data_IF_282269433697
#
_entry.id   IF_282269433697
#
_cell.length_a   1.000
_cell.length_b   1.000
_cell.length_c   1.000
_cell.angle_alpha   90.00
_cell.angle_beta   90.00
_cell.angle_gamma   90.00
#
_symmetry.space_group_name_H-M   'P 1'
#
loop_
_entity.id
_entity.type
_entity.pdbx_description
1 polymer ?
#
# COMPACT_ATOMS: atom_id res chain seq x y z
N UNK A 1 76.92 -21.64 -21.98
CA UNK A 1 77.69 -19.87 -21.69
C UNK A 1 76.70 -19.34 -21.58
N UNK A 2 76.33 -18.96 -20.22
CA UNK A 2 76.93 -18.42 -19.29
C UNK A 2 76.66 -16.80 -19.20
N UNK A 3 74.98 -15.91 -18.53
CA UNK A 3 75.51 -16.73 -16.54
C UNK A 3 73.72 -16.27 -16.63
N UNK A 4 73.30 -16.85 -15.23
CA UNK A 4 73.69 -17.58 -13.89
C UNK A 4 74.23 -16.74 -12.90
N UNK A 5 73.21 -15.76 -12.07
CA UNK A 5 73.41 -15.78 -10.91
C UNK A 5 72.06 -15.77 -10.36
N UNK A 6 71.81 -16.66 -9.13
CA UNK A 6 71.11 -16.20 -7.69
C UNK A 6 72.04 -15.82 -6.51
N UNK A 7 71.13 -15.41 -5.81
CA UNK A 7 71.88 -15.13 -3.89
C UNK A 7 70.36 -15.18 -3.06
N UNK A 8 71.36 -15.81 -1.92
CA UNK A 8 69.79 -16.47 -1.27
C UNK A 8 69.84 -15.81 0.34
N UNK A 9 69.04 -15.70 1.35
CA UNK A 9 68.70 -16.42 2.56
C UNK A 9 68.67 -15.00 3.16
N UNK A 10 66.97 -14.66 3.06
CA UNK A 10 66.73 -14.64 4.57
C UNK A 10 67.17 -14.27 5.95
N UNK A 11 66.47 -13.11 6.62
CA UNK A 11 66.76 -13.15 8.10
C UNK A 11 65.51 -12.69 8.62
N UNK A 12 64.86 -13.53 9.41
CA UNK A 12 63.40 -13.39 9.85
C UNK A 12 64.03 -12.48 11.87
N UNK A 13 63.05 -11.52 11.89
CA UNK A 13 63.27 -11.83 13.68
C UNK A 13 61.91 -11.01 13.86
N UNK A 14 60.93 -11.38 15.48
CA UNK A 14 59.67 -10.78 15.51
C UNK A 14 59.96 -9.76 16.41
N UNK A 15 59.06 -8.79 16.99
CA UNK A 15 59.26 -7.81 17.99
C UNK A 15 58.41 -7.15 17.83
N UNK A 16 57.04 -6.92 18.83
CA UNK A 16 55.88 -6.35 18.69
C UNK A 16 55.74 -5.04 19.84
N UNK A 17 55.23 -4.30 19.40
CA UNK A 17 54.24 -3.25 20.55
C UNK A 17 53.17 -2.40 19.31
N UNK A 18 51.75 -1.91 19.89
CA UNK A 18 51.69 -1.99 20.86
C UNK A 18 50.27 -1.40 20.97
N UNK A 19 49.09 -1.13 20.57
CA UNK A 19 47.82 -0.48 20.41
C UNK A 19 47.75 0.78 20.31
N UNK A 20 47.04 1.15 19.25
CA UNK A 20 46.02 2.06 19.42
C UNK A 20 44.59 2.10 18.38
N UNK A 21 43.66 2.23 19.17
CA UNK A 21 42.56 2.05 18.71
C UNK A 21 41.68 2.92 17.78
N UNK A 22 41.32 2.56 16.57
CA UNK A 22 39.87 3.45 16.54
C UNK A 22 39.19 2.81 15.62
N UNK A 23 37.92 3.22 15.37
CA UNK A 23 36.74 2.46 15.14
C UNK A 23 36.51 2.15 13.72
N UNK A 24 35.75 1.18 14.07
CA UNK A 24 35.74 0.69 12.31
C UNK A 24 34.88 2.05 11.48
N UNK A 25 34.97 2.91 10.28
CA UNK A 25 34.01 3.79 9.91
C UNK A 25 33.40 2.68 8.64
N UNK A 26 32.62 1.79 9.48
CA UNK A 26 31.69 1.29 7.94
C UNK A 26 31.24 2.61 7.28
N UNK A 27 32.16 2.24 6.71
CA UNK A 27 31.58 3.20 5.01
C UNK A 27 30.46 2.54 4.60
N UNK A 28 29.43 3.23 4.78
CA UNK A 28 28.22 2.58 3.90
C UNK A 28 27.91 3.21 3.07
N UNK A 29 29.07 4.16 1.86
CA UNK A 29 29.07 4.51 0.71
C UNK A 29 28.57 3.60 -0.43
N UNK A 30 29.17 2.03 -0.02
CA UNK A 30 28.85 1.10 -0.67
C UNK A 30 27.15 0.69 -1.74
N UNK A 31 26.47 1.33 -1.03
CA UNK A 31 25.00 1.60 -1.93
C UNK A 31 24.40 2.80 -2.18
N UNK A 32 25.17 3.82 -3.08
CA UNK A 32 24.84 4.67 -4.25
C UNK A 32 24.00 4.16 -4.80
N UNK A 33 22.73 4.16 -4.84
CA UNK A 33 21.62 4.19 -5.98
C UNK A 33 21.99 4.89 -7.08
N UNK A 34 22.83 4.17 -7.89
CA UNK A 34 22.92 5.58 -8.69
C UNK A 34 21.89 5.13 -10.31
N UNK A 35 20.48 4.26 -9.73
CA UNK A 35 19.38 4.39 -10.59
C UNK A 35 18.43 5.41 -10.53
N UNK A 36 17.56 5.10 -11.80
CA UNK A 36 16.56 6.56 -12.06
C UNK A 36 15.56 6.36 -10.90
N UNK A 37 15.17 7.27 -10.41
CA UNK A 37 14.06 7.58 -9.13
C UNK A 37 12.95 6.88 -9.78
N UNK A 38 12.94 6.80 -11.26
CA UNK A 38 11.08 5.65 -11.68
C UNK A 38 11.51 4.34 -11.48
N UNK A 39 12.87 4.13 -12.43
CA UNK A 39 12.92 2.60 -11.61
C UNK A 39 12.88 1.90 -10.57
N UNK A 40 13.08 3.11 -9.17
CA UNK A 40 13.18 2.50 -8.14
C UNK A 40 11.03 2.27 -7.67
N UNK A 41 10.51 3.57 -7.99
CA UNK A 41 9.58 3.64 -7.75
C UNK A 41 8.37 2.43 -8.41
N UNK A 42 8.69 2.21 -9.56
CA UNK A 42 8.24 0.88 -10.59
C UNK A 42 8.55 -0.65 -9.36
N UNK A 43 9.70 -0.66 -9.07
CA UNK A 43 10.35 -1.72 -8.63
C UNK A 43 9.49 -2.11 -7.42
N UNK A 44 9.69 -0.41 -6.39
CA UNK A 44 8.59 -1.01 -5.20
C UNK A 44 7.25 -1.11 -5.09
N UNK A 45 6.33 -0.33 -6.11
CA UNK A 45 5.12 -0.54 -6.46
C UNK A 45 4.48 -1.64 -7.24
N UNK A 46 5.86 -2.34 -7.73
CA UNK A 46 5.67 -3.94 -8.66
C UNK A 46 5.32 -5.44 -7.58
N UNK A 47 6.64 -4.68 -6.10
CA UNK A 47 6.87 -5.96 -5.34
C UNK A 47 5.36 -5.69 -4.40
N UNK A 48 5.61 -4.52 -4.02
CA UNK A 48 3.82 -3.77 -3.20
C UNK A 48 2.88 -5.24 -3.64
N UNK A 49 2.55 -5.06 -5.04
CA UNK A 49 1.69 -5.62 -5.59
C UNK A 49 1.78 -7.10 -6.22
N UNK A 50 3.02 -7.69 -6.20
CA UNK A 50 2.83 -9.40 -6.17
C UNK A 50 2.80 -9.65 -4.55
N UNK A 51 2.99 -8.93 -3.54
CA UNK A 51 2.60 -9.10 -2.65
C UNK A 51 1.05 -9.57 -2.01
N UNK A 52 0.92 -8.15 -3.02
CA UNK A 52 -1.28 -8.04 -2.55
C UNK A 52 -2.15 -9.17 -3.41
N UNK A 53 -1.04 -9.96 -4.63
CA UNK A 53 -1.67 -10.90 -5.44
C UNK A 53 -1.14 -11.82 -4.75
N UNK A 54 -0.05 -12.48 -3.95
CA UNK A 54 -0.03 -13.80 -2.85
C UNK A 54 -0.86 -13.60 -2.03
N UNK A 55 -1.59 -12.40 -1.04
CA UNK A 55 -2.38 -11.97 -0.22
C UNK A 55 -4.14 -12.46 -0.57
N UNK A 56 -4.23 -12.13 -2.05
CA UNK A 56 -5.07 -12.18 -2.68
C UNK A 56 -5.56 -14.67 -2.83
N UNK A 57 -4.61 -14.68 -2.92
CA UNK A 57 -4.34 -16.62 -3.43
C UNK A 57 -4.25 -16.54 -4.75
N UNK A 58 -3.54 -15.65 -5.42
CA UNK A 58 -2.63 -16.24 -7.07
C UNK A 58 -1.78 -16.35 -6.52
N UNK A 59 -1.12 -17.18 -7.56
CA UNK A 59 -0.07 -18.18 -7.73
C UNK A 59 1.49 -17.22 -8.11
N UNK A 60 2.01 -16.41 -6.84
CA UNK A 60 2.73 -15.78 -6.86
C UNK A 60 3.91 -16.11 -6.67
N UNK A 61 5.14 -16.18 -7.21
CA UNK A 61 6.46 -16.96 -6.97
C UNK A 61 7.31 -16.20 -5.70
N UNK A 62 7.69 -16.61 -4.67
CA UNK A 62 8.32 -15.46 -3.98
C UNK A 62 9.54 -14.92 -4.50
N UNK A 63 10.85 -15.49 -5.15
CA UNK A 63 11.87 -15.23 -6.38
C UNK A 63 11.21 -14.14 -7.21
N UNK A 64 10.01 -13.57 -7.19
CA UNK A 64 9.58 -12.75 -8.13
C UNK A 64 9.07 -11.60 -6.91
N UNK A 65 8.90 -11.66 -5.89
CA UNK A 65 8.57 -10.97 -4.83
C UNK A 65 10.53 -10.44 -4.18
N UNK A 66 11.24 -11.16 -4.63
CA UNK A 66 12.63 -10.95 -3.43
C UNK A 66 13.34 -10.59 -4.42
N UNK A 67 13.34 -10.47 -6.06
CA UNK A 67 13.92 -9.77 -7.01
C UNK A 67 14.78 -8.73 -6.41
N UNK A 68 15.94 -8.15 -6.11
CA UNK A 68 16.73 -6.91 -6.14
C UNK A 68 16.20 -5.86 -6.76
N UNK A 69 16.60 -4.99 -6.62
CA UNK A 69 16.32 -3.45 -7.17
C UNK A 69 17.49 -3.57 -8.35
N UNK A 70 18.37 -4.15 -8.96
CA UNK A 70 19.87 -4.07 -9.57
C UNK A 70 19.28 -5.16 -10.21
N UNK A 71 18.60 -6.52 -10.18
CA UNK A 71 18.05 -7.63 -11.07
C UNK A 71 16.91 -6.74 -11.54
N UNK A 72 16.09 -6.07 -10.73
CA UNK A 72 14.98 -5.24 -11.91
C UNK A 72 15.00 -4.42 -12.46
N UNK A 73 16.61 -3.87 -12.91
CA UNK A 73 17.06 -2.73 -14.03
C UNK A 73 18.26 -3.27 -14.67
N UNK A 74 18.56 -4.63 -14.47
CA UNK A 74 18.96 -5.36 -15.30
C UNK A 74 17.90 -6.06 -17.00
N UNK A 75 16.80 -6.57 -15.75
CA UNK A 75 15.65 -7.05 -16.85
C UNK A 75 14.81 -5.61 -17.39
N UNK A 76 14.24 -4.81 -16.92
CA UNK A 76 13.56 -3.71 -17.19
C UNK A 76 14.30 -2.88 -17.50
N UNK A 77 15.63 -2.12 -17.29
CA UNK A 77 16.10 -1.17 -17.61
C UNK A 77 16.62 0.04 -16.77
N UNK A 78 17.05 1.33 -16.87
CA UNK A 78 17.19 2.31 -15.89
C UNK A 78 16.05 3.02 -15.94
N UNK A 79 15.57 3.21 -17.18
CA UNK A 79 14.12 3.89 -17.56
C UNK A 79 13.09 2.71 -18.20
N UNK A 80 12.29 1.87 -17.26
CA UNK A 80 11.59 0.77 -17.75
C UNK A 80 10.39 1.33 -18.37
N UNK A 81 10.55 0.66 -19.80
CA UNK A 81 9.09 0.58 -20.55
C UNK A 81 7.81 -0.30 -19.49
N UNK A 82 6.60 0.74 -19.33
CA UNK A 82 5.38 0.10 -18.20
C UNK A 82 4.89 -1.07 -19.01
N UNK A 83 4.94 -0.91 -20.32
CA UNK A 83 4.14 -2.04 -21.25
C UNK A 83 5.18 -3.55 -21.07
N UNK A 84 6.49 -3.48 -20.15
CA UNK A 84 7.36 -4.57 -20.19
C UNK A 84 6.66 -4.20 -18.56
N UNK A 85 6.44 -3.84 -17.87
CA UNK A 85 5.91 -4.01 -16.05
C UNK A 85 4.70 -5.21 -15.86
N UNK A 86 4.04 -5.39 -17.23
CA UNK A 86 2.77 -6.13 -16.78
C UNK A 86 2.54 -7.30 -16.13
N UNK A 87 1.96 -7.90 -15.24
CA UNK A 87 1.47 -8.84 -14.58
C UNK A 87 0.70 -9.60 -14.84
N UNK A 88 0.66 -10.44 -15.45
CA UNK A 88 -0.56 -11.32 -15.78
C UNK A 88 -0.12 -12.98 -14.62
N UNK A 89 -1.20 -13.29 -13.73
CA UNK A 89 -1.29 -14.60 -12.98
C UNK A 89 -2.75 -15.19 -12.62
N UNK A 90 -2.19 -16.38 -12.61
CA UNK A 90 -4.08 -17.43 -12.28
C UNK A 90 -3.63 -17.97 -11.10
N UNK A 91 -5.15 -17.72 -10.68
CA UNK A 91 -5.14 -17.79 -8.89
C UNK A 91 -4.87 -19.53 -8.73
N UNK A 92 -4.30 -19.26 -7.39
CA UNK A 92 -3.63 -20.84 -7.10
C UNK A 92 -4.15 -22.16 -7.27
N UNK A 93 -5.71 -22.09 -6.57
CA UNK A 93 -6.40 -23.12 -6.80
C UNK A 93 -7.24 -23.36 -8.48
N UNK A 94 -7.24 -22.33 -9.12
CA UNK A 94 -8.27 -22.00 -9.83
C UNK A 94 -7.50 -21.67 -11.36
N UNK A 95 -7.16 -22.18 -11.81
CA UNK A 95 -5.93 -21.79 -13.22
C UNK A 95 -6.82 -21.16 -14.12
N UNK A 96 -8.21 -21.25 -14.68
CA UNK A 96 -9.12 -20.30 -15.07
C UNK A 96 -9.70 -18.89 -14.73
N UNK A 97 -9.39 -18.50 -13.09
CA UNK A 97 -8.96 -17.50 -12.82
C UNK A 97 -7.91 -16.57 -12.81
N UNK A 98 -7.91 -15.44 -13.75
CA UNK A 98 -6.64 -14.80 -13.96
C UNK A 98 -6.79 -13.25 -13.99
N UNK A 99 -5.90 -12.49 -12.50
CA UNK A 99 -5.61 -11.02 -12.83
C UNK A 99 -4.13 -10.81 -14.01
N UNK A 100 -5.41 -9.13 -14.19
CA UNK A 100 -3.72 -8.75 -15.08
C UNK A 100 -3.67 -7.18 -14.20
N UNK A 101 -2.19 -6.91 -14.11
CA UNK A 101 -1.61 -5.29 -13.94
C UNK A 101 -1.54 -5.34 -15.04
N UNK A 102 -1.83 -3.35 -15.32
CA UNK A 102 -1.08 -2.52 -16.73
C UNK A 102 -0.88 -1.42 -15.26
N UNK A 103 0.86 -1.21 -15.96
CA UNK A 103 0.95 0.01 -15.51
C UNK A 103 0.63 1.22 -16.31
N UNK A 104 0.26 2.20 -15.77
CA UNK A 104 0.08 3.65 -16.68
C UNK A 104 1.50 4.32 -16.19
N UNK A 105 1.99 4.64 -17.85
CA UNK A 105 3.07 5.84 -17.47
C UNK A 105 2.81 7.04 -17.19
N UNK A 106 4.05 8.22 -16.91
CA UNK A 106 3.67 9.53 -16.28
C UNK A 106 2.81 10.53 -17.07
N UNK A 107 2.37 10.37 -17.84
CA UNK A 107 1.17 10.82 -18.56
C UNK A 107 -0.16 11.01 -18.24
N UNK A 108 -0.56 11.90 -18.25
CA UNK A 108 -2.33 11.92 -17.74
C UNK A 108 -2.71 10.65 -18.77
N UNK A 109 -3.80 9.82 -18.05
CA UNK A 109 -4.29 9.02 -18.84
C UNK A 109 -5.85 9.21 -18.83
N UNK A 110 -5.56 9.10 -20.85
CA UNK A 110 -6.41 9.22 -21.80
C UNK A 110 -7.23 8.25 -22.16
N UNK A 111 -8.35 8.62 -22.80
CA UNK A 111 -9.60 7.36 -23.17
C UNK A 111 -9.13 6.58 -24.12
N UNK A 112 -7.85 7.09 -25.41
CA UNK A 112 -7.08 6.48 -26.28
C UNK A 112 -6.18 5.11 -25.34
N UNK A 113 -5.58 5.38 -24.28
CA UNK A 113 -4.92 4.35 -23.24
C UNK A 113 -5.72 3.13 -22.90
N UNK A 114 -7.20 3.94 -22.04
CA UNK A 114 -7.76 2.77 -21.88
C UNK A 114 -8.62 1.82 -22.94
N UNK A 115 -8.77 2.00 -24.35
CA UNK A 115 -9.02 1.75 -25.59
C UNK A 115 -7.90 0.72 -25.72
N UNK A 116 -6.70 0.94 -26.20
CA UNK A 116 -5.77 0.20 -25.91
C UNK A 116 -5.42 -1.01 -25.18
N UNK A 117 -5.72 -0.34 -24.11
CA UNK A 117 -5.61 -1.92 -23.15
C UNK A 117 -6.40 -2.94 -22.97
N UNK A 118 -7.91 -2.40 -23.48
CA UNK A 118 -8.82 -3.15 -23.55
C UNK A 118 -8.94 -3.97 -24.75
N UNK A 119 -8.44 -3.51 -25.95
CA UNK A 119 -7.73 -4.36 -27.60
C UNK A 119 -7.04 -4.88 -27.16
N UNK A 120 -5.89 -4.97 -26.62
CA UNK A 120 -4.79 -6.31 -26.18
C UNK A 120 -5.33 -6.89 -24.93
N UNK A 121 -6.17 -7.24 -24.50
CA UNK A 121 -6.75 -8.36 -23.77
C UNK A 121 -7.65 -9.06 -24.78
N UNK A 122 -6.76 -10.22 -25.25
CA UNK A 122 -7.29 -11.23 -26.09
C UNK A 122 -8.33 -11.98 -25.43
N UNK A 123 -7.88 -12.41 -24.18
CA UNK A 123 -8.27 -13.80 -23.31
C UNK A 123 -9.44 -13.25 -22.34
N UNK A 124 -10.40 -12.60 -22.68
CA UNK A 124 -11.21 -11.66 -21.57
C UNK A 124 -12.17 -12.74 -20.53
N UNK A 125 -12.05 -14.26 -21.16
CA UNK A 125 -13.18 -14.91 -20.42
C UNK A 125 -12.57 -15.23 -19.31
N UNK A 126 -11.10 -15.74 -19.44
CA UNK A 126 -10.26 -15.80 -18.03
C UNK A 126 -10.26 -14.49 -17.23
N UNK A 127 -10.19 -13.36 -17.57
CA UNK A 127 -10.00 -11.96 -16.93
C UNK A 127 -10.83 -11.99 -15.96
N UNK A 128 -10.79 -12.53 -14.58
CA UNK A 128 -11.21 -11.68 -13.22
C UNK A 128 -11.56 -10.63 -12.33
N UNK A 129 -10.50 -9.90 -12.99
CA UNK A 129 -9.88 -8.52 -12.48
C UNK A 129 -8.54 -8.08 -13.07
N UNK A 130 -9.17 -7.30 -13.27
CA UNK A 130 -7.15 -5.94 -13.61
C UNK A 130 -7.33 -4.75 -13.12
N UNK A 131 -6.17 -4.76 -12.63
CA UNK A 131 -5.91 -3.67 -11.44
C UNK A 131 -4.54 -2.70 -12.72
N UNK A 132 -5.18 -1.37 -12.02
CA UNK A 132 -4.38 -0.33 -13.28
C UNK A 132 -3.60 1.03 -11.86
N UNK A 133 -2.62 0.37 -11.93
CA UNK A 133 -1.46 1.30 -11.55
C UNK A 133 -1.23 2.60 -12.22
N UNK A 134 -1.60 3.95 -11.87
CA UNK A 134 -1.56 5.08 -12.25
C UNK A 134 -0.25 5.96 -11.36
N UNK A 135 0.77 6.28 -12.42
CA UNK A 135 1.28 7.75 -12.16
C UNK A 135 1.38 9.24 -11.77
N UNK A 136 -0.44 9.39 -12.45
CA UNK A 136 -0.79 10.29 -13.09
C UNK A 136 -2.12 10.25 -13.38
N UNK A 137 -3.03 11.53 -13.12
CA UNK A 137 -4.17 11.56 -12.93
C UNK A 137 -5.21 10.81 -14.18
N UNK A 138 -6.06 10.54 -14.20
CA UNK A 138 -6.93 9.66 -15.31
C UNK A 138 -7.62 10.87 -15.27
N UNK A 139 -8.13 11.02 -16.77
CA UNK A 139 -9.08 11.91 -17.43
C UNK A 139 -10.55 11.12 -17.07
N UNK A 140 -11.91 12.07 -16.85
CA UNK A 140 -13.50 11.22 -16.36
C UNK A 140 -13.73 10.91 -17.54
N UNK A 141 -13.02 10.92 -19.05
CA UNK A 141 -13.55 10.20 -20.10
C UNK A 141 -13.19 8.91 -20.17
N UNK A 142 -11.79 8.59 -19.40
CA UNK A 142 -10.80 7.88 -19.24
C UNK A 142 -11.29 6.66 -17.83
N UNK A 143 -11.97 7.63 -17.05
CA UNK A 143 -12.50 6.78 -15.93
C UNK A 143 -14.08 6.29 -16.37
N UNK A 144 -14.78 6.82 -17.13
CA UNK A 144 -15.91 6.26 -17.76
C UNK A 144 -16.01 5.40 -19.42
N UNK A 145 -14.72 5.00 -19.74
CA UNK A 145 -14.51 4.30 -20.39
C UNK A 145 -13.75 2.74 -19.55
N UNK A 146 -13.44 3.03 -18.55
CA UNK A 146 -12.97 2.10 -17.55
C UNK A 146 -14.35 0.91 -16.92
N UNK A 147 -15.82 1.52 -17.29
CA UNK A 147 -17.20 1.40 -17.25
C UNK A 147 -17.43 0.30 -17.88
N UNK A 148 -16.53 0.28 -19.67
CA UNK A 148 -16.94 -0.98 -20.21
C UNK A 148 -16.09 -2.21 -20.05
N UNK A 149 -15.40 -2.10 -19.36
CA UNK A 149 -15.17 -3.72 -18.93
C UNK A 149 -15.88 -4.58 -18.21
N UNK A 150 -16.16 -5.58 -18.50
CA UNK A 150 -17.32 -6.81 -18.19
C UNK A 150 -16.26 -7.15 -16.66
N UNK A 151 -15.34 -7.65 -16.12
CA UNK A 151 -14.89 -7.81 -15.25
C UNK A 151 -14.32 -6.36 -14.14
N UNK A 152 -13.96 -6.55 -12.95
CA UNK A 152 -13.93 -5.67 -12.17
C UNK A 152 -12.56 -5.09 -12.36
N UNK A 153 -12.42 -3.71 -12.41
CA UNK A 153 -11.38 -3.13 -12.11
C UNK A 153 -10.83 -1.99 -10.82
N UNK A 154 -9.82 -2.50 -10.59
CA UNK A 154 -9.44 -1.51 -9.37
C UNK A 154 -7.57 -0.56 -9.70
N UNK A 155 -8.04 0.36 -9.20
CA UNK A 155 -7.27 1.26 -9.50
C UNK A 155 -6.38 1.62 -8.50
N UNK A 156 -5.15 2.23 -8.59
CA UNK A 156 -4.39 2.80 -7.37
C UNK A 156 -3.31 3.91 -8.08
N UNK A 157 -2.94 4.47 -7.49
CA UNK A 157 -2.03 5.38 -7.61
C UNK A 157 -0.28 5.00 -6.94
N UNK A 158 0.22 4.86 -7.97
CA UNK A 158 1.49 4.16 -7.70
C UNK A 158 2.29 4.97 -6.17
N UNK A 159 1.87 6.10 -5.87
CA UNK A 159 2.48 6.68 -4.67
C UNK A 159 1.78 5.94 -3.24
N UNK A 160 0.99 5.25 -3.69
CA UNK A 160 0.23 4.35 -2.75
C UNK A 160 0.69 3.03 -2.18
N UNK A 161 1.52 2.45 -3.53
CA UNK A 161 2.59 1.16 -3.72
C UNK A 161 3.63 1.17 -3.00
N UNK A 162 4.38 2.68 -2.91
CA UNK A 162 5.46 2.85 -3.10
C UNK A 162 5.86 2.98 -1.62
N UNK A 163 5.40 2.68 -0.53
CA UNK A 163 5.71 1.96 0.99
C UNK A 163 4.60 1.17 0.68
N UNK A 164 4.82 -0.23 1.05
CA UNK A 164 4.07 -1.28 1.67
C UNK A 164 3.30 -1.16 3.22
N UNK A 165 2.05 -0.64 3.15
CA UNK A 165 0.93 -0.28 4.13
C UNK A 165 0.63 -1.13 4.89
N UNK A 166 1.07 -2.56 4.91
CA UNK A 166 0.93 -3.47 5.69
C UNK A 166 2.05 -3.85 6.74
N UNK A 167 3.69 -2.74 6.41
CA UNK A 167 4.64 -3.28 7.22
C UNK A 167 4.81 -1.87 8.65
N UNK A 168 3.95 -1.37 7.97
CA UNK A 168 4.18 0.46 8.45
C UNK A 168 2.77 0.72 9.79
N UNK A 169 2.29 0.53 9.46
CA UNK A 169 0.92 0.81 10.29
C UNK A 169 0.12 -0.73 10.68
N UNK A 170 -0.11 -1.20 11.78
CA UNK A 170 -1.14 -2.59 12.33
C UNK A 170 -2.63 -1.46 11.32
N UNK A 171 -3.05 -2.18 10.11
CA UNK A 171 -3.94 -2.61 9.57
C UNK A 171 -4.91 -3.80 10.18
N UNK A 172 -6.17 -4.03 10.81
CA UNK A 172 -6.56 -4.95 11.19
C UNK A 172 -6.36 -5.80 9.58
N UNK A 173 -6.52 -6.91 9.68
CA UNK A 173 -6.38 -8.23 8.52
C UNK A 173 -7.97 -8.04 7.86
N UNK A 174 -8.19 -7.19 7.08
CA UNK A 174 -9.50 -7.58 6.45
C UNK A 174 -10.15 -8.67 6.15
N UNK A 175 -10.34 -10.02 6.36
CA UNK A 175 -10.94 -11.14 6.46
C UNK A 175 -12.17 -11.09 5.68
N UNK A 176 -11.66 -11.47 4.57
CA UNK A 176 -13.35 -11.47 3.73
C UNK A 176 -14.45 -12.55 4.05
N UNK A 177 -15.04 -11.79 5.31
CA UNK A 177 -16.36 -12.81 6.00
C UNK A 177 -17.41 -13.36 5.15
N UNK A 178 -16.91 -14.80 5.14
CA UNK A 178 -18.27 -14.90 4.41
C UNK A 178 -19.91 -14.94 5.08
N UNK A 179 -20.38 -15.23 3.91
CA UNK A 179 -22.08 -14.66 4.27
C UNK A 179 -22.23 -15.44 5.92
N UNK A 180 -22.45 -16.23 5.55
CA UNK A 180 -22.42 -17.54 7.05
C UNK A 180 -21.07 -16.70 8.37
N UNK A 181 -20.32 -16.30 8.09
CA UNK A 181 -19.99 -15.52 9.32
C UNK A 181 -20.59 -14.19 9.77
N UNK A 182 -20.98 -13.81 8.61
CA UNK A 182 -21.59 -11.78 8.76
C UNK A 182 -23.36 -12.38 9.53
N UNK A 183 -23.64 -13.36 9.27
CA UNK A 183 -24.88 -13.76 10.04
C UNK A 183 -24.66 -14.36 11.57
N UNK A 184 -23.75 -14.90 11.86
CA UNK A 184 -23.10 -14.88 13.21
C UNK A 184 -22.75 -13.88 14.41
N UNK A 185 -22.30 -12.61 13.45
CA UNK A 185 -21.78 -11.61 13.61
C UNK A 185 -23.08 -10.86 13.94
N UNK A 186 -23.68 -10.67 13.45
CA UNK A 186 -25.20 -10.22 13.33
C UNK A 186 -26.23 -10.71 14.49
N UNK A 187 -25.90 -12.11 14.74
CA UNK A 187 -26.45 -12.27 15.91
C UNK A 187 -25.97 -12.04 17.62
N UNK A 188 -25.27 -11.59 17.32
CA UNK A 188 -23.71 -11.72 18.42
C UNK A 188 -24.12 -10.18 18.90
N UNK A 189 -24.29 -9.35 18.27
CA UNK A 189 -24.42 -8.08 17.99
C UNK A 189 -25.85 -7.13 18.43
N UNK A 190 -26.75 -8.40 18.02
CA UNK A 190 -28.04 -8.35 18.42
C UNK A 190 -28.78 -7.89 19.40
N UNK A 191 -27.52 -8.37 20.51
CA UNK A 191 -27.89 -8.78 22.13
C UNK A 191 -27.18 -7.94 22.99
N UNK A 192 -27.21 -6.39 22.99
CA UNK A 192 -26.75 -5.79 23.95
C UNK A 192 -27.15 -4.26 24.14
N UNK A 193 -28.51 -4.17 23.53
CA UNK A 193 -28.97 -2.91 23.61
C UNK A 193 -29.95 -2.63 24.33
N UNK A 194 -30.01 -2.94 25.81
CA UNK A 194 -30.94 -3.28 26.50
C UNK A 194 -30.63 -2.61 28.05
N UNK A 195 -29.25 -1.85 28.60
CA UNK A 195 -29.37 -1.50 30.25
C UNK A 195 -28.72 -0.02 30.19
N UNK A 196 -29.38 0.82 30.39
CA UNK A 196 -29.47 2.51 30.63
C UNK A 196 -29.80 2.01 32.41
N UNK A 197 -29.06 2.18 32.95
CA UNK A 197 -29.83 2.78 34.21
C UNK A 197 -28.50 4.07 35.04
N UNK A 198 -29.18 4.73 35.57
CA UNK A 198 -28.79 6.42 35.92
C UNK A 198 -29.17 6.39 37.77
N UNK A 199 -28.11 7.29 38.14
CA UNK A 199 -27.74 8.22 39.49
C UNK A 199 -26.88 6.78 40.08
N UNK A 200 -26.47 7.13 41.01
CA UNK A 200 -26.19 8.19 42.14
C UNK A 200 -24.92 8.64 42.59
N UNK A 201 -24.25 9.67 42.78
CA UNK A 201 -24.05 10.92 43.42
C UNK A 201 -23.21 11.93 43.38
N UNK A 202 -23.93 13.31 43.64
CA UNK A 202 -23.07 14.35 44.01
C UNK A 202 -23.19 15.48 44.90
N UNK A 203 -23.19 15.88 45.98
CA UNK A 203 -23.99 16.70 47.14
C UNK A 203 -24.17 18.39 47.02
N UNK A 204 -25.47 18.73 47.13
CA UNK A 204 -25.38 19.94 48.18
C UNK A 204 -26.33 20.23 48.67
N UNK A 205 -26.74 20.21 49.66
CA UNK A 205 -28.50 20.46 50.18
C UNK A 205 -28.34 22.11 50.94
N UNK A 206 -29.57 22.90 50.70
CA UNK A 206 -29.53 24.19 51.32
C UNK A 206 -31.40 23.98 51.03
N UNK A 207 -32.12 23.83 52.11
CA UNK A 207 -33.13 24.40 51.87
C UNK A 207 -33.92 25.67 52.49
N UNK A 208 -34.86 26.62 51.86
CA UNK A 208 -35.79 27.20 53.03
C UNK A 208 -36.96 27.44 52.28
N UNK A 209 -38.04 27.38 53.12
CA UNK A 209 -39.68 27.19 52.54
C UNK A 209 -40.19 28.59 51.70
N UNK A 210 -41.07 28.94 51.51
CA UNK A 210 -41.91 28.98 50.52
C UNK A 210 -43.19 30.24 51.20
N UNK A 211 -43.68 31.23 50.33
CA UNK A 211 -44.44 32.29 50.80
C UNK A 211 -44.75 33.35 49.84
N UNK A 212 -46.54 33.53 49.57
CA UNK A 212 -47.34 34.83 48.79
C UNK A 212 -47.34 34.48 47.22
N UNK A 213 -48.26 34.50 47.14
CA UNK A 213 -48.67 34.76 45.67
C UNK A 213 -49.56 36.33 45.54
N UNK A 214 -49.91 36.62 44.45
CA UNK A 214 -49.90 38.19 44.15
C UNK A 214 -50.75 39.33 44.25
N UNK A 215 -50.51 40.58 43.46
CA UNK A 215 -51.52 41.42 43.55
C UNK A 215 -51.11 42.41 41.97
N UNK A 216 -52.29 42.11 41.53
CA UNK A 216 -53.06 43.02 40.31
C UNK A 216 -52.83 43.90 39.17
N UNK A 217 -53.44 43.73 38.21
CA UNK A 217 -53.64 45.49 37.30
C UNK A 217 -52.67 45.52 35.97
N UNK A 218 -53.43 45.02 34.80
CA UNK A 218 -53.51 46.43 33.82
C UNK A 218 -52.69 46.58 32.62
N UNK A 219 -53.64 46.09 31.53
CA UNK A 219 -53.92 47.30 29.90
C UNK A 219 -52.54 47.21 29.18
N UNK A 220 -53.14 46.40 28.12
CA UNK A 220 -52.96 47.14 25.98
C UNK A 220 -53.12 48.38 26.65
N UNK A 221 -52.91 48.86 25.50
CA UNK A 221 -52.70 48.86 23.78
C UNK A 221 -52.17 49.66 23.37
N UNK A 222 -51.22 48.87 21.96
CA UNK A 222 -50.79 50.17 20.85
C UNK A 222 -49.54 50.01 20.32
N UNK A 223 -49.40 49.59 18.99
CA UNK A 223 -49.92 50.02 17.70
C UNK A 223 -48.48 51.11 17.35
N UNK A 224 -47.80 50.55 16.50
CA UNK A 224 -47.07 51.73 15.39
C UNK A 224 -46.28 53.00 15.87
N UNK A 225 -45.40 53.19 15.22
CA UNK A 225 -45.03 53.18 13.70
C UNK A 225 -44.34 52.81 12.98
#
# INVERSE_FOLDING_TARGET
MEDGNGYDSSMEMEGGNGYNGEPTESCLSGFVDNGSRDSLRYYLSRRTVLEMLKDRGYAVALSEINLSVQDFRAIYGQDPDVDRLRISISHQSDPSKRILVVFCGPGIVKVNVIRSIISQIVNRDTLTGLILILQNQITSQATKAVGLFQFKVEMFQITDLLVNITKHVLKPKHQVLTDQEKEKLLKKYSIEEKQQHNRHLCWTTTKQSPSLQPPWLNNHPHNYP
#
